data_IF_230416668881
#
_entry.id   IF_230416668881
#
_cell.length_a   1.000
_cell.length_b   1.000
_cell.length_c   1.000
_cell.angle_alpha   90.00
_cell.angle_beta   90.00
_cell.angle_gamma   90.00
#
_symmetry.space_group_name_H-M   'P 1'
#
loop_
_entity.id
_entity.type
_entity.pdbx_description
1 polymer ?
#
# COMPACT_ATOMS: atom_id res chain seq x y z
N UNK A 1 29.98 -10.68 -22.70
CA UNK A 1 29.28 -10.54 -23.51
C UNK A 1 28.29 -11.73 -23.60
N UNK A 2 28.93 -13.30 -23.42
CA UNK A 2 28.17 -14.54 -23.08
C UNK A 2 27.19 -14.76 -22.42
N UNK A 3 26.82 -13.93 -21.16
CA UNK A 3 26.07 -14.04 -19.95
C UNK A 3 24.69 -12.98 -20.71
N UNK A 4 25.59 -12.34 -21.47
CA UNK A 4 24.14 -11.89 -22.17
C UNK A 4 23.53 -12.15 -23.18
N UNK A 5 24.03 -13.44 -23.46
CA UNK A 5 23.49 -14.07 -24.38
C UNK A 5 22.93 -15.12 -24.11
N UNK A 6 22.76 -15.59 -22.95
CA UNK A 6 22.34 -16.92 -22.29
C UNK A 6 21.22 -16.57 -21.61
N UNK A 7 21.30 -14.94 -21.30
CA UNK A 7 19.79 -14.01 -20.66
C UNK A 7 18.71 -13.92 -21.76
N UNK A 8 19.47 -14.83 -23.31
CA UNK A 8 18.57 -14.13 -24.22
C UNK A 8 17.51 -15.63 -24.83
N UNK A 9 17.48 -16.39 -24.34
CA UNK A 9 16.72 -17.57 -24.66
C UNK A 9 15.49 -17.22 -24.54
N UNK A 10 14.73 -17.20 -25.87
CA UNK A 10 13.48 -16.84 -25.83
C UNK A 10 12.25 -17.37 -25.14
N UNK A 11 12.42 -18.59 -24.50
CA UNK A 11 11.72 -19.44 -23.37
C UNK A 11 11.77 -18.92 -22.10
N UNK A 12 13.07 -18.41 -21.75
CA UNK A 12 13.72 -17.60 -20.29
C UNK A 12 13.04 -16.39 -20.04
N UNK A 13 13.44 -15.96 -21.26
CA UNK A 13 12.79 -14.19 -21.19
C UNK A 13 10.90 -14.07 -21.39
N UNK A 14 10.20 -14.78 -21.95
CA UNK A 14 9.06 -15.28 -22.05
C UNK A 14 8.73 -15.61 -20.67
N UNK A 15 9.44 -16.41 -20.49
CA UNK A 15 8.76 -17.23 -18.81
C UNK A 15 9.16 -16.01 -17.58
N UNK A 16 9.96 -14.50 -18.08
CA UNK A 16 10.44 -13.77 -17.09
C UNK A 16 9.17 -12.75 -17.15
N UNK A 17 8.89 -12.38 -18.64
CA UNK A 17 7.74 -11.46 -18.86
C UNK A 17 6.32 -12.05 -18.64
N UNK A 18 6.27 -12.99 -18.48
CA UNK A 18 5.15 -13.84 -17.59
C UNK A 18 5.06 -13.65 -16.19
N UNK A 19 6.10 -13.94 -15.52
CA UNK A 19 6.19 -13.61 -14.28
C UNK A 19 5.59 -12.31 -13.71
N UNK A 20 6.34 -10.60 -14.54
CA UNK A 20 6.43 -9.35 -14.08
C UNK A 20 4.80 -8.82 -14.61
N UNK A 21 4.05 -8.45 -13.90
CA UNK A 21 2.71 -7.97 -14.46
C UNK A 21 2.98 -6.26 -13.62
N UNK A 22 3.04 -5.73 -12.54
CA UNK A 22 3.31 -4.59 -11.94
C UNK A 22 4.43 -3.71 -12.36
N UNK A 23 4.23 -2.62 -13.06
CA UNK A 23 5.45 -1.96 -13.57
C UNK A 23 5.45 -0.20 -12.67
N UNK A 24 6.44 -0.07 -12.32
CA UNK A 24 6.51 1.37 -12.39
C UNK A 24 6.19 2.54 -13.98
N UNK A 25 5.47 3.72 -13.71
CA UNK A 25 5.56 4.54 -14.89
C UNK A 25 6.64 4.61 -15.21
N UNK A 26 7.02 4.83 -16.56
CA UNK A 26 8.58 5.50 -17.13
C UNK A 26 8.62 6.71 -16.75
N UNK A 27 9.91 7.40 -16.37
CA UNK A 27 9.88 8.80 -16.25
C UNK A 27 9.59 9.80 -17.40
N UNK A 28 9.95 9.14 -18.25
CA UNK A 28 9.49 9.74 -19.79
C UNK A 28 8.05 10.42 -19.99
N UNK A 29 7.39 9.30 -19.75
CA UNK A 29 6.25 9.55 -19.76
C UNK A 29 5.73 10.66 -18.06
N UNK A 30 5.99 10.75 -17.31
CA UNK A 30 5.77 11.45 -16.12
C UNK A 30 6.40 12.69 -16.35
N UNK A 31 7.59 12.72 -17.21
CA UNK A 31 7.63 14.44 -17.72
C UNK A 31 7.05 14.50 -18.36
N UNK A 32 6.59 14.15 -19.64
CA UNK A 32 5.74 14.98 -20.64
C UNK A 32 4.67 14.79 -20.43
N UNK A 33 3.97 14.19 -19.21
CA UNK A 33 2.23 14.31 -18.75
C UNK A 33 2.48 15.22 -17.58
N UNK A 34 1.20 14.85 -16.90
CA UNK A 34 1.52 15.04 -15.57
C UNK A 34 2.04 14.17 -14.29
N UNK A 35 3.07 14.42 -14.03
CA UNK A 35 3.58 13.79 -12.88
C UNK A 35 2.54 13.23 -11.72
N UNK A 36 1.90 13.47 -11.61
CA UNK A 36 1.01 13.42 -10.14
C UNK A 36 -0.30 12.75 -10.51
N UNK A 37 -0.31 12.30 -11.41
CA UNK A 37 -1.07 11.18 -12.59
C UNK A 37 -0.82 9.56 -12.03
N UNK A 38 1.02 9.83 -11.98
CA UNK A 38 1.72 8.58 -11.52
C UNK A 38 1.36 8.27 -10.74
N UNK A 39 1.41 9.09 -9.40
CA UNK A 39 1.64 9.09 -7.55
C UNK A 39 0.53 8.90 -7.03
N UNK A 40 0.48 7.78 -6.20
CA UNK A 40 -0.84 7.70 -5.33
C UNK A 40 -0.83 8.79 -4.30
N UNK A 41 -2.16 9.32 -4.54
CA UNK A 41 -2.25 10.71 -3.54
C UNK A 41 -2.58 10.36 -1.92
N UNK A 42 -3.54 9.26 -1.65
CA UNK A 42 -4.30 8.77 -0.31
C UNK A 42 -3.71 7.15 -0.80
N UNK A 43 -3.58 6.10 -1.27
CA UNK A 43 -3.26 4.85 -0.56
C UNK A 43 -2.73 4.15 -2.44
N UNK A 44 -1.46 3.69 -1.72
CA UNK A 44 -0.61 2.38 -2.37
C UNK A 44 -0.67 1.14 -2.12
N UNK A 45 -1.16 0.50 -2.88
CA UNK A 45 -1.20 -0.68 -3.36
C UNK A 45 0.32 -1.72 -3.15
N UNK A 46 0.81 -2.41 -2.05
CA UNK A 46 2.35 -3.14 -2.50
C UNK A 46 3.24 -2.10 -2.21
N UNK A 47 4.63 -2.60 -2.26
CA UNK A 47 5.78 -1.78 -1.69
C UNK A 47 6.21 -1.05 -2.46
N UNK A 48 5.85 -0.35 -3.85
CA UNK A 48 6.48 0.67 -4.72
C UNK A 48 6.42 2.00 -4.06
N UNK A 49 5.58 2.51 -3.39
CA UNK A 49 5.12 3.59 -2.72
C UNK A 49 5.62 3.39 -1.22
N UNK A 50 5.65 2.61 -0.59
CA UNK A 50 5.60 2.53 0.76
C UNK A 50 6.86 3.33 1.87
N UNK A 51 6.49 4.08 2.76
CA UNK A 51 7.07 4.67 3.30
C UNK A 51 7.40 6.35 3.35
N UNK A 52 6.38 6.71 1.59
CA UNK A 52 5.96 8.09 1.23
C UNK A 52 5.28 8.76 2.36
N UNK A 53 5.86 9.89 2.81
CA UNK A 53 5.38 10.78 3.74
C UNK A 53 3.82 10.89 3.76
N UNK A 54 3.58 11.67 2.48
CA UNK A 54 2.17 11.74 2.38
C UNK A 54 0.99 10.08 2.42
N UNK A 55 1.57 9.18 2.47
CA UNK A 55 0.55 7.54 2.14
C UNK A 55 1.34 6.87 3.88
N UNK A 56 1.69 7.79 5.00
CA UNK A 56 1.85 7.18 6.20
C UNK A 56 0.72 7.42 7.03
N UNK A 57 -0.45 8.06 6.78
CA UNK A 57 -1.82 7.87 6.93
C UNK A 57 -2.44 6.49 7.01
N UNK A 58 -2.59 6.23 5.71
CA UNK A 58 -2.96 4.91 4.93
C UNK A 58 -2.20 3.37 5.25
N UNK A 59 -1.03 3.53 5.71
CA UNK A 59 -0.13 2.43 6.63
C UNK A 59 -0.82 2.47 7.93
N UNK A 60 -1.31 3.05 8.75
CA UNK A 60 -2.22 2.88 9.70
C UNK A 60 -3.26 2.32 9.49
N UNK A 61 -4.61 2.54 8.24
CA UNK A 61 -5.21 1.81 7.70
C UNK A 61 -5.25 0.54 7.59
N UNK A 62 -4.12 0.43 6.80
CA UNK A 62 -3.32 -1.36 6.11
C UNK A 62 -3.56 -2.18 7.22
N UNK A 63 -2.65 -1.66 8.40
CA UNK A 63 -2.37 -2.11 9.86
C UNK A 63 -4.18 -2.61 10.40
N UNK A 64 -4.89 -1.58 10.47
CA UNK A 64 -6.13 -2.02 11.05
C UNK A 64 -7.22 -2.81 9.83
N UNK A 65 -7.25 -3.11 9.03
CA UNK A 65 -7.66 -3.44 7.76
C UNK A 65 -7.34 -4.85 8.24
N UNK A 66 -5.91 -5.43 8.63
CA UNK A 66 -5.51 -6.62 9.05
C UNK A 66 -6.14 -7.34 10.29
N UNK A 67 -5.81 -6.27 11.01
CA UNK A 67 -6.23 -6.32 12.39
C UNK A 67 -7.95 -7.25 12.15
N UNK A 68 -8.64 -6.25 11.96
CA UNK A 68 -10.44 -6.54 11.78
C UNK A 68 -10.28 -8.12 10.22
N UNK A 69 -9.47 -8.22 9.83
CA UNK A 69 -9.99 -9.75 9.06
C UNK A 69 -9.41 -10.79 9.60
N UNK A 70 -8.50 -10.75 10.52
CA UNK A 70 -8.03 -11.38 11.53
C UNK A 70 -8.96 -11.67 12.75
N UNK A 71 -9.84 -10.58 13.32
CA UNK A 71 -11.02 -11.13 14.45
C UNK A 71 -11.91 -11.40 13.49
N UNK A 72 -12.09 -11.20 12.44
CA UNK A 72 -13.49 -11.49 11.25
C UNK A 72 -13.35 -12.90 11.26
N UNK A 73 -11.96 -13.52 10.92
CA UNK A 73 -12.05 -14.69 10.58
C UNK A 73 -12.32 -15.68 11.08
N UNK A 74 -11.57 -15.63 13.03
CA UNK A 74 -11.74 -16.31 14.14
C UNK A 74 -10.23 -16.96 14.02
N UNK A 75 -9.14 -16.80 13.25
CA UNK A 75 -8.10 -17.66 13.15
C UNK A 75 -6.67 -16.89 13.50
N UNK A 76 -5.87 -17.85 14.00
CA UNK A 76 -4.55 -17.00 14.51
C UNK A 76 -3.74 -16.60 13.35
N UNK A 77 -3.36 -14.98 13.76
CA UNK A 77 -2.58 -14.22 12.53
C UNK A 77 -1.58 -15.20 11.87
N UNK A 78 -1.14 -15.88 12.81
CA UNK A 78 -0.03 -17.26 11.84
C UNK A 78 -0.11 -18.03 10.86
N UNK A 79 -1.66 -18.39 10.61
CA UNK A 79 -1.92 -19.01 9.46
C UNK A 79 -2.23 -17.82 8.62
N UNK A 80 -2.46 -17.06 8.50
CA UNK A 80 -2.39 -15.76 7.42
C UNK A 80 -0.80 -15.36 6.81
N UNK A 81 -0.08 -15.02 7.73
CA UNK A 81 1.36 -15.32 7.41
C UNK A 81 1.80 -16.11 6.89
N UNK A 82 1.93 -17.28 7.68
CA UNK A 82 1.91 -18.94 6.71
C UNK A 82 1.46 -18.85 4.81
N UNK A 83 0.40 -18.54 5.11
CA UNK A 83 -0.26 -18.53 3.63
C UNK A 83 -0.18 -17.38 2.98
N UNK A 84 0.14 -16.31 3.42
CA UNK A 84 1.08 -15.39 2.43
C UNK A 84 2.45 -16.06 2.16
N UNK A 85 2.95 -16.30 2.96
CA UNK A 85 4.66 -17.13 2.60
C UNK A 85 5.00 -17.97 2.02
N UNK A 86 3.60 -19.13 1.76
CA UNK A 86 3.72 -20.00 0.55
C UNK A 86 3.61 -18.69 -0.84
N UNK A 87 3.04 -18.17 -1.23
CA UNK A 87 2.94 -17.40 -2.55
C UNK A 87 3.99 -16.13 -2.15
N UNK A 88 4.35 -15.58 -1.48
CA UNK A 88 5.51 -14.73 -1.41
C UNK A 88 6.49 -14.14 -2.68
N UNK A 89 7.19 -15.49 -3.09
CA UNK A 89 7.89 -15.74 -4.21
C UNK A 89 7.28 -15.21 -5.51
N UNK A 90 6.02 -15.84 -5.35
CA UNK A 90 5.48 -15.22 -6.74
C UNK A 90 5.05 -14.22 -7.01
N UNK A 91 4.37 -13.33 -5.77
CA UNK A 91 3.92 -11.79 -5.73
C UNK A 91 4.92 -10.88 -5.80
N UNK A 92 6.19 -11.37 -5.20
CA UNK A 92 7.25 -10.28 -5.39
C UNK A 92 7.97 -10.63 -6.74
N UNK A 93 7.91 -11.79 -7.60
CA UNK A 93 8.25 -11.80 -8.92
C UNK A 93 7.51 -11.10 -9.79
N UNK A 94 5.91 -10.55 -9.09
CA UNK A 94 5.02 -10.02 -10.31
C UNK A 94 5.72 -8.53 -10.18
N UNK A 95 6.35 -7.84 -9.22
CA UNK A 95 7.14 -6.73 -9.34
C UNK A 95 8.16 -6.38 -10.24
N UNK A 96 8.32 -5.67 -11.17
CA UNK A 96 9.59 -5.10 -12.10
C UNK A 96 10.24 -4.00 -11.21
N UNK A 97 11.53 -4.61 -11.19
CA UNK A 97 12.25 -3.89 -10.30
C UNK A 97 12.08 -3.52 -8.96
N UNK A 98 11.40 -4.63 -7.78
CA UNK A 98 11.38 -4.71 -6.56
C UNK A 98 12.51 -4.33 -6.16
N UNK A 99 12.80 -3.36 -4.82
CA UNK A 99 14.07 -3.34 -4.35
C UNK A 99 13.98 -4.66 -3.11
N UNK A 100 15.46 -4.60 -2.83
CA UNK A 100 16.12 -6.18 -2.92
C UNK A 100 15.99 -6.04 -0.74
N UNK A 101 15.74 -4.64 -0.39
CA UNK A 101 14.36 -4.62 1.17
C UNK A 101 13.41 -5.83 1.19
N UNK A 102 12.68 -6.07 0.07
CA UNK A 102 11.59 -6.79 0.05
C UNK A 102 12.02 -7.92 -0.74
N UNK A 103 12.60 -8.59 -0.80
CA UNK A 103 13.52 -9.91 -1.44
C UNK A 103 14.09 -10.88 -0.51
N UNK A 104 14.45 -9.81 0.48
CA UNK A 104 15.33 -9.97 1.76
C UNK A 104 14.64 -10.29 3.21
N UNK A 105 13.28 -9.99 3.36
CA UNK A 105 12.38 -9.74 4.53
C UNK A 105 12.47 -11.41 5.21
N UNK A 106 12.40 -12.29 4.81
CA UNK A 106 12.58 -13.45 5.74
C UNK A 106 13.59 -13.65 7.11
N UNK A 107 13.71 -12.54 7.75
CA UNK A 107 14.89 -12.47 8.60
C UNK A 107 14.60 -11.43 9.68
N UNK A 108 13.62 -9.74 9.10
CA UNK A 108 13.66 -8.75 9.97
C UNK A 108 12.28 -8.12 10.06
N UNK A 109 11.46 -8.93 10.78
CA UNK A 109 10.66 -8.57 11.64
C UNK A 109 10.70 -8.87 12.74
N UNK A 110 11.93 -8.39 13.18
CA UNK A 110 11.38 -8.14 15.17
C UNK A 110 10.59 -7.28 15.11
N UNK A 111 8.98 -6.89 14.92
CA UNK A 111 8.45 -6.30 15.58
C UNK A 111 8.53 -6.19 16.73
N UNK A 112 9.66 -4.47 16.78
CA UNK A 112 9.18 -3.86 18.44
C UNK A 112 8.19 -2.88 18.39
N UNK A 113 7.49 -3.99 19.34
CA UNK A 113 5.97 -2.88 19.62
C UNK A 113 6.30 -1.54 20.04
N UNK A 114 6.57 -0.72 19.62
CA UNK A 114 6.58 0.91 19.95
C UNK A 114 4.99 1.05 20.48
N UNK A 115 4.95 1.08 21.79
CA UNK A 115 3.87 1.83 22.77
C UNK A 115 4.16 3.35 22.81
N UNK A 116 4.39 3.63 21.35
CA UNK A 116 4.88 4.80 21.07
C UNK A 116 3.50 5.53 19.91
N UNK A 117 2.37 5.54 20.50
CA UNK A 117 1.15 6.41 19.68
C UNK A 117 0.41 7.27 21.21
N UNK A 118 0.52 8.49 21.20
CA UNK A 118 -0.10 9.34 21.43
C UNK A 118 -1.99 8.95 20.90
N UNK A 119 -2.61 10.01 21.96
CA UNK A 119 -4.06 9.61 21.64
C UNK A 119 -4.41 9.23 20.50
N UNK A 120 -5.25 8.40 20.15
CA UNK A 120 -6.09 8.28 18.66
C UNK A 120 -7.12 9.55 18.49
N UNK A 121 -6.92 9.85 16.85
CA UNK A 121 -8.28 10.67 16.64
C UNK A 121 -8.57 9.34 15.54
N UNK A 122 -10.32 8.93 16.35
CA UNK A 122 -11.09 7.81 15.78
C UNK A 122 -11.45 7.74 14.39
N UNK A 123 -11.59 6.88 13.68
CA UNK A 123 -11.79 7.28 12.10
C UNK A 123 -13.25 7.40 12.28
N UNK A 124 -14.01 7.80 11.03
CA UNK A 124 -15.41 7.93 10.55
C UNK A 124 -16.43 6.67 11.27
N UNK A 125 -16.10 5.61 11.15
CA UNK A 125 -16.44 4.32 11.32
C UNK A 125 -16.34 4.27 13.09
N UNK A 126 -15.65 4.48 13.62
CA UNK A 126 -15.33 4.61 15.22
C UNK A 126 -16.30 5.80 15.95
N UNK A 127 -16.22 6.84 15.10
CA UNK A 127 -17.34 7.77 15.63
C UNK A 127 -18.60 7.19 15.26
N UNK A 128 -18.96 6.65 14.19
CA UNK A 128 -20.37 6.40 13.87
C UNK A 128 -20.96 5.25 15.08
N UNK A 129 -19.68 4.01 15.21
CA UNK A 129 -20.10 3.32 16.18
C UNK A 129 -20.33 3.68 18.04
N UNK A 130 -19.56 5.00 17.45
CA UNK A 130 -19.78 5.59 19.04
C UNK A 130 -20.94 6.46 19.30
N UNK A 131 -22.14 6.94 18.11
CA UNK A 131 -22.81 7.35 18.35
C UNK A 131 -22.64 8.89 17.85
N UNK A 132 -21.46 8.99 17.70
CA UNK A 132 -20.78 10.81 17.32
C UNK A 132 -21.16 11.28 15.82
N UNK A 133 -22.11 11.33 15.55
CA UNK A 133 -22.60 12.39 14.30
C UNK A 133 -22.04 13.34 14.29
N UNK A 134 -21.31 13.54 12.76
CA UNK A 134 -20.73 15.05 12.48
C UNK A 134 -22.42 16.27 11.93
N UNK A 135 -22.68 16.83 12.44
CA UNK A 135 -23.46 17.99 11.81
C UNK A 135 -23.22 18.28 10.84
N UNK A 136 -23.49 18.36 9.60
CA UNK A 136 -23.16 19.08 8.55
C UNK A 136 -23.46 20.70 8.70
N UNK A 137 -22.30 21.76 8.85
CA UNK A 137 -22.51 22.89 9.37
C UNK A 137 -23.12 23.73 7.64
N UNK A 138 -24.81 23.85 8.10
CA UNK A 138 -24.99 25.01 6.77
C UNK A 138 -24.50 25.71 6.69
N UNK A 139 -23.59 26.19 5.75
CA UNK A 139 -23.05 27.58 5.87
C UNK A 139 -24.30 28.60 5.74
N UNK A 140 -24.28 29.30 6.40
CA UNK A 140 -25.43 30.30 6.59
C UNK A 140 -25.42 31.05 5.38
N UNK A 141 -26.41 30.89 4.49
CA UNK A 141 -26.92 32.21 3.47
C UNK A 141 -27.01 33.32 4.79
N UNK A 142 -26.00 34.36 4.46
CA UNK A 142 -26.09 35.76 4.92
C UNK A 142 -27.01 37.10 3.98
N UNK A 143 -28.11 37.02 3.75
CA UNK A 143 -28.58 38.21 3.32
C UNK A 143 -28.80 39.28 4.10
N UNK A 144 -29.20 40.81 3.10
CA UNK A 144 -29.40 41.92 3.71
C UNK A 144 -27.98 43.08 3.55
N UNK A 145 -28.14 44.27 3.56
CA UNK A 145 -29.19 45.00 2.64
C UNK A 145 -28.44 46.29 1.75
N UNK A 146 -28.84 46.75 0.71
CA UNK A 146 -30.12 47.89 1.02
C UNK A 146 -29.29 49.06 0.27
N UNK A 147 -29.65 49.49 -0.66
CA UNK A 147 -29.63 51.23 -1.13
C UNK A 147 -30.19 50.98 -2.54
#
# INVERSE_FOLDING_TARGET
MEKLLEDTRPSVEMARWKQRSIYRAPEWIKKMTNRDAYQPQLVSPGPLHQGEPHLLPMEEHKRRAVLHMVKRAGKPLAEFVAAIEEVADELEAAYHDLDDIWRGAKQSLHWEGSDKYEPRTPCAVELNKAGIQFKRSRGGSGGCTGD
#
